data_IF_039436198458
#
_entry.id   IF_039436198458
#
_cell.length_a   1.000
_cell.length_b   1.000
_cell.length_c   1.000
_cell.angle_alpha   90.00
_cell.angle_beta   90.00
_cell.angle_gamma   90.00
#
_symmetry.space_group_name_H-M   'P 1'
#
loop_
_entity.id
_entity.type
_entity.pdbx_description
1 polymer ?
#
# COMPACT_ATOMS: atom_id res chain seq x y z
N UNK A 1 40.45 -16.03 0.70
CA UNK A 1 40.57 -15.72 -0.54
C UNK A 1 39.38 -16.08 -1.94
N UNK A 2 39.41 -17.11 -1.72
CA UNK A 2 38.11 -17.72 -2.99
C UNK A 2 36.66 -17.10 -2.77
N UNK A 3 36.15 -17.01 -1.51
CA UNK A 3 35.15 -16.40 -1.36
C UNK A 3 34.74 -14.93 -1.50
N UNK A 4 35.60 -13.74 -1.13
CA UNK A 4 35.53 -12.93 -1.62
C UNK A 4 35.71 -12.55 -3.26
N UNK A 5 35.95 -13.39 -3.33
CA UNK A 5 36.13 -12.78 -4.65
C UNK A 5 34.81 -13.74 -5.87
N UNK A 6 34.28 -14.41 -5.31
CA UNK A 6 32.87 -14.95 -5.37
C UNK A 6 31.68 -14.20 -4.88
N UNK A 7 31.79 -13.69 -3.68
CA UNK A 7 30.84 -12.95 -3.13
C UNK A 7 30.86 -11.16 -3.83
N UNK A 8 32.33 -10.64 -4.49
CA UNK A 8 32.43 -9.73 -5.43
C UNK A 8 31.27 -9.72 -6.87
N UNK A 9 32.22 -11.14 -7.62
CA UNK A 9 31.37 -11.68 -9.16
C UNK A 9 30.21 -11.60 -9.06
N UNK A 10 29.42 -12.22 -7.86
CA UNK A 10 27.89 -12.43 -7.98
C UNK A 10 27.13 -11.08 -7.59
N UNK A 11 28.22 -10.00 -7.17
CA UNK A 11 27.64 -8.39 -7.18
C UNK A 11 27.49 -7.94 -8.71
N UNK A 12 28.79 -7.67 -8.89
CA UNK A 12 28.95 -7.56 -10.27
C UNK A 12 27.93 -8.07 -10.98
N UNK A 13 27.56 -9.15 -11.28
CA UNK A 13 26.87 -9.67 -12.54
C UNK A 13 25.51 -9.01 -12.04
N UNK A 14 24.75 -8.89 -10.51
CA UNK A 14 23.76 -8.56 -10.45
C UNK A 14 22.89 -7.51 -10.32
N UNK A 15 23.94 -6.64 -10.13
CA UNK A 15 23.98 -5.09 -9.46
C UNK A 15 23.30 -4.23 -10.94
N UNK A 16 23.25 -4.09 -11.80
CA UNK A 16 22.66 -3.93 -12.83
C UNK A 16 21.20 -4.14 -12.94
N UNK A 17 20.60 -5.22 -12.25
CA UNK A 17 18.85 -5.62 -12.44
C UNK A 17 18.43 -4.95 -11.08
N UNK A 18 18.96 -4.81 -10.26
CA UNK A 18 18.89 -4.65 -8.58
C UNK A 18 18.60 -2.90 -8.90
N UNK A 19 19.76 -2.35 -9.61
CA UNK A 19 19.68 -0.71 -10.13
C UNK A 19 18.16 -0.45 -10.49
N UNK A 20 18.28 -1.29 -11.93
CA UNK A 20 16.96 -1.38 -12.69
C UNK A 20 15.68 -1.52 -11.98
N UNK A 21 15.78 -1.87 -10.89
CA UNK A 21 14.36 -2.44 -10.20
C UNK A 21 14.15 -1.06 -9.17
N UNK A 22 15.67 -0.46 -8.66
CA UNK A 22 15.17 0.65 -7.43
C UNK A 22 14.84 1.58 -8.01
N UNK A 23 15.02 1.85 -9.56
CA UNK A 23 15.33 3.08 -10.47
C UNK A 23 13.62 3.00 -10.43
N UNK A 24 12.61 1.88 -11.27
CA UNK A 24 11.57 1.43 -11.16
C UNK A 24 10.72 1.81 -9.96
N UNK A 25 11.21 1.54 -8.74
CA UNK A 25 9.93 1.46 -7.81
C UNK A 25 10.08 2.86 -7.40
N UNK A 26 11.80 3.57 -7.53
CA UNK A 26 11.12 5.26 -6.97
C UNK A 26 10.43 6.08 -7.72
N UNK A 27 10.29 5.84 -9.29
CA UNK A 27 9.73 6.52 -10.28
C UNK A 27 8.51 6.10 -10.05
N UNK A 28 7.99 4.73 -9.69
CA UNK A 28 6.33 4.31 -9.04
C UNK A 28 6.34 5.32 -8.23
N UNK A 29 7.20 5.06 -6.97
CA UNK A 29 6.08 5.61 -5.86
C UNK A 29 6.40 7.35 -5.54
N UNK A 30 7.23 7.76 -6.51
CA UNK A 30 7.30 9.45 -6.86
C UNK A 30 6.39 9.95 -7.61
N UNK A 31 5.92 9.57 -9.14
CA UNK A 31 4.54 9.78 -9.90
C UNK A 31 3.52 8.75 -10.15
N UNK A 32 3.26 7.81 -9.53
CA UNK A 32 2.31 7.13 -9.73
C UNK A 32 2.98 5.37 -10.53
N UNK A 33 1.45 4.47 -10.44
CA UNK A 33 1.73 3.51 -11.84
C UNK A 33 1.93 4.08 -12.98
N UNK A 34 1.14 5.49 -13.09
CA UNK A 34 0.53 5.43 -14.33
C UNK A 34 2.04 6.06 -15.38
N UNK A 35 3.30 6.79 -14.40
CA UNK A 35 4.21 7.29 -14.44
C UNK A 35 4.98 6.11 -15.35
N UNK A 36 5.19 4.70 -15.10
CA UNK A 36 5.94 3.35 -15.68
C UNK A 36 5.25 3.28 -17.18
N UNK A 37 6.44 3.11 -18.14
CA UNK A 37 6.05 2.24 -19.31
C UNK A 37 5.85 1.07 -19.11
N UNK A 38 5.10 0.42 -20.54
CA UNK A 38 4.16 -0.97 -20.31
C UNK A 38 6.16 -1.53 -20.13
N UNK A 39 7.17 -1.51 -20.76
CA UNK A 39 8.10 -2.35 -20.51
C UNK A 39 8.76 -2.58 -19.34
N UNK A 40 8.66 -1.57 -18.06
CA UNK A 40 8.56 -1.30 -17.29
C UNK A 40 8.10 -2.03 -16.15
N UNK A 41 6.70 -2.54 -16.66
CA UNK A 41 5.64 -3.08 -16.00
C UNK A 41 5.53 -4.05 -16.03
N UNK A 42 5.99 -4.69 -17.41
CA UNK A 42 6.21 -6.65 -17.78
C UNK A 42 7.69 -6.52 -17.14
N UNK A 43 8.40 -5.32 -16.77
CA UNK A 43 9.92 -6.12 -16.76
C UNK A 43 9.66 -6.75 -15.24
N UNK A 44 9.21 -5.63 -14.20
CA UNK A 44 8.97 -5.79 -12.89
C UNK A 44 8.49 -7.21 -12.57
N UNK A 45 7.90 -7.98 -12.44
CA UNK A 45 7.56 -8.95 -11.77
C UNK A 45 8.94 -10.05 -12.40
N UNK A 46 9.07 -9.81 -13.38
CA UNK A 46 10.47 -10.86 -13.49
C UNK A 46 11.65 -10.21 -12.37
N UNK A 47 12.06 -8.94 -12.61
CA UNK A 47 13.32 -8.57 -11.82
C UNK A 47 12.81 -8.31 -9.78
N UNK A 48 11.76 -8.67 -9.78
CA UNK A 48 11.32 -8.83 -8.50
C UNK A 48 11.66 -10.49 -8.44
N UNK A 49 11.11 -11.69 -9.25
CA UNK A 49 11.79 -13.16 -8.63
C UNK A 49 13.32 -13.05 -8.47
N UNK A 50 14.08 -12.08 -9.76
CA UNK A 50 15.83 -11.98 -9.43
C UNK A 50 16.12 -11.22 -8.21
N UNK A 51 15.51 -10.77 -7.83
CA UNK A 51 16.29 -10.03 -6.59
C UNK A 51 15.75 -10.78 -5.00
N UNK A 52 14.45 -11.62 -5.29
CA UNK A 52 14.37 -12.67 -4.13
C UNK A 52 15.29 -13.46 -4.11
N UNK A 53 15.91 -14.34 -5.26
CA UNK A 53 16.76 -15.17 -5.91
C UNK A 53 18.00 -15.13 -5.07
N UNK A 54 18.43 -13.37 -5.55
CA UNK A 54 19.75 -13.28 -5.17
C UNK A 54 19.65 -12.84 -4.04
N UNK A 55 18.75 -12.37 -2.75
CA UNK A 55 18.52 -12.01 -1.20
C UNK A 55 18.49 -13.48 -1.08
N UNK A 56 18.06 -14.65 -0.97
CA UNK A 56 18.51 -16.32 -1.16
C UNK A 56 20.27 -16.65 -0.73
N UNK A 57 20.07 -16.10 -2.42
CA UNK A 57 21.81 -16.37 -2.62
C UNK A 57 23.01 -16.13 -1.58
N UNK A 58 22.91 -14.26 -1.45
CA UNK A 58 23.13 -13.64 -0.77
C UNK A 58 23.57 -14.12 0.72
N UNK A 59 22.21 -14.38 1.70
CA UNK A 59 22.26 -14.96 2.73
C UNK A 59 23.09 -16.30 2.83
N UNK A 60 22.81 -17.00 1.91
CA UNK A 60 23.60 -18.57 1.83
C UNK A 60 25.08 -18.36 2.18
N UNK A 61 25.66 -17.20 1.11
CA UNK A 61 26.86 -17.03 1.51
C UNK A 61 27.61 -16.29 2.24
N UNK A 62 26.79 -15.98 3.10
CA UNK A 62 27.28 -14.60 4.42
C UNK A 62 28.13 -13.04 3.85
N UNK A 63 27.25 -13.05 2.10
CA UNK A 63 27.29 -11.78 1.79
C UNK A 63 27.88 -10.71 2.77
N UNK A 64 27.78 -9.05 2.47
CA UNK A 64 28.18 -8.29 3.32
C UNK A 64 26.39 -7.66 4.04
N UNK A 65 26.45 -7.30 4.89
CA UNK A 65 25.25 -7.47 5.94
C UNK A 65 24.30 -6.47 5.10
N UNK A 66 25.30 -5.18 4.47
CA UNK A 66 24.80 -3.70 3.88
C UNK A 66 24.09 -4.43 2.49
N UNK A 67 24.38 -4.96 2.44
CA UNK A 67 23.97 -5.80 0.76
C UNK A 67 22.85 -6.59 0.74
N UNK A 68 22.52 -7.54 1.70
CA UNK A 68 21.71 -7.96 2.71
C UNK A 68 20.72 -6.93 2.43
N UNK A 69 21.13 -6.32 3.44
CA UNK A 69 19.85 -5.07 4.12
C UNK A 69 19.66 -4.11 2.75
N UNK A 70 20.33 -3.73 2.00
CA UNK A 70 19.79 -3.57 0.48
C UNK A 70 18.52 -4.41 0.26
N UNK A 71 18.91 -5.48 -0.26
CA UNK A 71 18.07 -6.51 -1.05
C UNK A 71 16.69 -6.67 -0.26
N UNK A 72 16.96 -6.68 1.44
CA UNK A 72 15.89 -7.01 1.44
C UNK A 72 14.83 -5.56 1.54
N UNK A 73 15.07 -4.78 1.52
CA UNK A 73 14.09 -3.42 1.50
C UNK A 73 14.07 -3.33 -0.13
N UNK A 74 14.75 -3.50 -0.61
CA UNK A 74 14.28 -3.14 -2.39
C UNK A 74 13.62 -4.45 -2.77
N UNK A 75 13.20 -6.08 -2.07
CA UNK A 75 12.30 -6.87 -1.96
C UNK A 75 10.97 -6.47 -1.47
N UNK A 76 11.16 -5.84 0.06
CA UNK A 76 10.09 -5.62 0.42
C UNK A 76 8.83 -4.71 -0.27
N UNK A 77 10.18 -3.66 -0.66
CA UNK A 77 8.82 -2.49 -1.64
C UNK A 77 8.53 -2.81 -3.05
N UNK A 78 9.45 -3.99 -3.57
CA UNK A 78 8.74 -4.25 -5.01
C UNK A 78 7.80 -5.03 -4.31
N UNK A 79 7.56 -5.87 -3.33
CA UNK A 79 6.30 -6.73 -2.89
C UNK A 79 5.19 -5.93 -2.67
N UNK A 80 5.43 -5.24 -1.68
CA UNK A 80 4.30 -4.33 -1.88
C UNK A 80 3.68 -3.53 -2.79
N UNK A 81 4.74 -3.39 -4.23
CA UNK A 81 4.21 -2.85 -5.19
C UNK A 81 3.42 -3.67 -6.07
N UNK A 82 3.97 -4.69 -6.34
CA UNK A 82 3.48 -5.96 -7.29
C UNK A 82 1.98 -6.58 -6.54
N UNK A 83 2.23 -6.70 -5.24
CA UNK A 83 1.30 -7.45 -4.82
C UNK A 83 -0.10 -6.18 -3.78
N UNK A 84 0.60 -4.90 -3.80
CA UNK A 84 -0.56 -3.69 -3.01
C UNK A 84 -0.72 -2.75 -4.03
N UNK A 85 -0.26 -2.73 -5.33
CA UNK A 85 -0.36 -1.63 -6.34
C UNK A 85 -1.69 -1.93 -6.87
N UNK A 86 -2.77 -3.06 -7.07
CA UNK A 86 -3.75 -3.96 -7.70
C UNK A 86 -5.14 -3.51 -6.92
N UNK A 87 -4.76 -2.53 -5.45
CA UNK A 87 -6.00 -1.54 -5.38
C UNK A 87 -5.12 -0.55 -4.38
N UNK A 88 -5.44 0.36 -5.66
CA UNK A 88 -5.11 2.20 -4.67
C UNK A 88 -5.56 2.33 -3.56
N UNK A 89 -4.93 1.93 -2.44
CA UNK A 89 -6.08 2.18 -0.96
C UNK A 89 -6.30 3.68 -1.15
N UNK A 90 -5.89 4.21 -1.89
CA UNK A 90 -5.92 5.87 -1.77
C UNK A 90 -7.23 5.89 -3.16
N UNK A 91 -7.30 4.78 -3.69
CA UNK A 91 -8.76 5.50 -5.13
C UNK A 91 -10.01 4.28 -3.83
N UNK A 92 -9.20 3.59 -3.49
CA UNK A 92 -11.00 2.90 -2.89
C UNK A 92 -10.99 3.77 -1.74
N UNK A 93 -10.03 4.12 -1.15
CA UNK A 93 -10.61 5.13 0.29
C UNK A 93 -11.65 6.53 -0.53
N UNK A 94 -11.05 7.23 -1.54
CA UNK A 94 -11.88 7.82 -2.30
C UNK A 94 -13.55 7.37 -2.71
N UNK A 95 -13.32 6.44 -3.37
CA UNK A 95 -14.56 5.59 -3.96
C UNK A 95 -15.18 5.80 -2.69
N UNK A 96 -14.40 4.86 -1.59
CA UNK A 96 -15.82 4.63 -0.51
C UNK A 96 -16.36 5.93 0.22
N UNK A 97 -15.40 6.89 -0.16
CA UNK A 97 -15.92 8.43 0.39
C UNK A 97 -16.88 9.17 -0.56
N UNK A 98 -16.87 8.97 -1.67
CA UNK A 98 -17.45 9.61 -2.17
C UNK A 98 -19.13 8.88 -2.65
N UNK A 99 -18.71 7.40 -2.73
CA UNK A 99 -20.34 6.65 -3.21
C UNK A 99 -20.90 6.05 -2.42
N UNK A 100 -20.13 5.23 -1.17
CA UNK A 100 -20.36 4.28 -0.21
C UNK A 100 -21.11 5.02 1.25
N UNK A 101 -20.35 6.25 1.69
CA UNK A 101 -20.65 7.07 2.63
C UNK A 101 -22.16 7.88 1.90
N UNK A 102 -22.32 8.28 1.29
CA UNK A 102 -23.30 9.79 1.38
C UNK A 102 -24.44 8.32 1.53
N UNK A 103 -24.43 7.51 0.64
CA UNK A 103 -25.67 6.87 0.35
C UNK A 103 -25.72 5.98 1.85
N UNK A 104 -24.89 5.60 2.56
CA UNK A 104 -25.13 5.08 4.24
C UNK A 104 -25.17 6.37 5.04
N UNK A 105 -25.16 7.27 4.86
CA UNK A 105 -25.67 8.40 5.25
C UNK A 105 -27.21 8.57 5.17
N UNK A 106 -27.51 8.58 3.74
CA UNK A 106 -28.60 9.25 3.29
C UNK A 106 -29.71 8.14 3.63
N UNK A 107 -29.21 6.59 3.58
CA UNK A 107 -29.86 5.84 4.33
C UNK A 107 -30.61 5.67 5.77
N UNK A 108 -29.77 6.17 6.50
CA UNK A 108 -29.53 6.63 8.04
C UNK A 108 -30.42 7.76 8.44
N UNK A 109 -30.65 9.08 7.74
CA UNK A 109 -31.35 9.86 7.79
C UNK A 109 -32.92 9.83 7.80
N UNK A 110 -33.76 9.04 7.87
CA UNK A 110 -34.99 8.47 8.38
C UNK A 110 -34.92 8.23 9.78
N UNK A 111 -34.46 6.94 9.85
CA UNK A 111 -34.29 6.33 11.31
C UNK A 111 -34.52 7.77 12.18
N UNK A 112 -33.07 8.08 11.51
CA UNK A 112 -32.53 9.07 12.80
C UNK A 112 -33.43 10.30 13.24
N UNK A 113 -34.15 10.97 11.80
CA UNK A 113 -35.01 12.32 12.24
C UNK A 113 -36.26 11.99 12.80
N UNK A 114 -36.79 10.11 12.38
CA UNK A 114 -37.66 9.30 13.49
C UNK A 114 -37.49 9.93 15.11
N UNK A 115 -35.90 9.16 15.56
CA UNK A 115 -35.77 9.25 16.72
C UNK A 115 -35.68 10.40 17.52
N UNK A 116 -34.71 11.19 16.35
CA UNK A 116 -34.79 13.00 16.78
C UNK A 116 -36.01 13.86 17.08
N UNK A 117 -37.35 13.25 16.61
CA UNK A 117 -38.66 13.92 16.62
C UNK A 117 -39.27 12.76 17.68
N UNK A 118 -38.89 12.07 18.03
CA UNK A 118 -39.82 11.61 19.73
C UNK A 118 -38.50 11.89 20.55
N UNK A 119 -38.09 11.92 20.64
CA UNK A 119 -36.99 12.71 21.87
C UNK A 119 -37.36 13.88 22.18
N UNK A 120 -37.25 14.93 21.11
CA UNK A 120 -37.52 16.51 21.04
C UNK A 120 -39.23 16.35 21.40
N UNK A 121 -40.41 15.77 20.73
CA UNK A 121 -41.75 15.98 21.20
C UNK A 121 -42.05 15.46 22.46
N UNK A 122 -41.12 13.85 23.08
CA UNK A 122 -41.66 13.74 24.49
C UNK A 122 -41.00 14.66 25.20
N UNK A 123 -39.81 15.23 24.83
CA UNK A 123 -39.06 16.43 25.96
C UNK A 123 -40.27 17.77 26.12
N UNK A 124 -40.49 17.88 24.86
CA UNK A 124 -41.74 19.08 24.96
C UNK A 124 -42.89 18.74 25.54
N UNK A 125 -43.75 18.00 25.33
CA UNK A 125 -45.13 16.97 26.13
C UNK A 125 -44.55 17.43 27.56
N UNK A 126 -43.44 16.66 28.15
CA UNK A 126 -43.29 16.65 29.81
C UNK A 126 -42.70 18.18 29.96
N UNK A 127 -41.93 18.81 29.52
CA UNK A 127 -42.09 20.09 30.31
C UNK A 127 -43.59 20.83 29.84
N UNK A 128 -44.61 20.93 28.63
CA UNK A 128 -45.89 21.39 28.76
C UNK A 128 -46.76 21.09 30.01
N UNK A 129 -46.50 19.60 30.35
CA UNK A 129 -46.94 18.81 31.69
C UNK A 129 -46.78 19.61 32.75
N UNK A 130 -45.20 19.60 32.77
CA UNK A 130 -44.83 20.34 34.15
C UNK A 130 -45.15 21.60 34.11
N UNK A 131 -45.44 22.68 33.60
CA UNK A 131 -46.11 24.05 33.38
C UNK A 131 -47.57 24.19 33.84
N UNK A 132 -48.20 22.99 33.71
CA UNK A 132 -49.40 23.09 33.73
C UNK A 132 -50.14 22.33 35.45
N UNK A 133 -49.01 22.28 36.30
CA UNK A 133 -48.89 21.65 37.72
C UNK A 133 -48.99 23.14 38.74
#
# INVERSE_FOLDING_TARGET
>A
MSDLLKSYRFREERESDWRKLDLILTRAENSGVKALSEEDMTALPRLYRQAVSSLSVARSISLDQNVIAYLESLCTRAYFFVYGARTSIGERMMDFLRRDWPACVSSAIGPTLLAALFLFGGWALAFFLCMQD
#
